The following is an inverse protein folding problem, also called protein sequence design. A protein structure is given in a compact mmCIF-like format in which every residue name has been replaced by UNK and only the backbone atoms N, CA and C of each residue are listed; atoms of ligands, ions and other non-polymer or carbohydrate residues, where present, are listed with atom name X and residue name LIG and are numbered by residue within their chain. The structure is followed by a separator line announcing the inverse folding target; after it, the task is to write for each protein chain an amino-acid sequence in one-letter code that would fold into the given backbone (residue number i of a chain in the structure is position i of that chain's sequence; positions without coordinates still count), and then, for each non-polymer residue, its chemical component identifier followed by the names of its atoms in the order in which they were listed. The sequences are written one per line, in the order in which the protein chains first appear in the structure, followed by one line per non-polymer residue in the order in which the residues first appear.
data_IF_988654636853
#
_entry.id   IF_988654636853
#
_cell.length_a   1.000
_cell.length_b   1.000
_cell.length_c   1.000
_cell.angle_alpha   90.00
_cell.angle_beta   90.00
_cell.angle_gamma   90.00
#
_symmetry.space_group_name_H-M   'P 1'
#
loop_
_entity.id
_entity.type
_entity.pdbx_description
1 polymer ?
#
# COMPACT_ATOMS: atom_id res chain seq x y z
N UNK A 1 14.20 -38.88 56.11
CA UNK A 1 15.31 -39.37 55.73
C UNK A 1 15.27 -40.42 54.62
N UNK A 2 15.71 -40.41 53.49
CA UNK A 2 15.49 -41.26 52.35
C UNK A 2 14.41 -40.32 51.46
N UNK A 3 14.90 -39.49 50.33
CA UNK A 3 15.40 -39.65 49.73
C UNK A 3 14.81 -40.45 48.04
N UNK A 4 14.14 -39.56 47.19
CA UNK A 4 13.34 -40.02 45.68
C UNK A 4 13.32 -38.97 45.31
N UNK A 5 14.60 -38.35 44.72
CA UNK A 5 14.92 -37.22 43.58
C UNK A 5 14.42 -37.45 42.30
N UNK A 6 13.46 -37.02 41.67
CA UNK A 6 13.01 -37.28 40.08
C UNK A 6 13.89 -36.44 39.70
N UNK A 7 15.52 -36.86 38.85
CA UNK A 7 16.06 -35.83 38.00
C UNK A 7 15.32 -35.55 37.03
N UNK A 8 14.92 -34.01 36.78
CA UNK A 8 14.30 -33.67 35.17
C UNK A 8 15.54 -33.53 34.06
N UNK A 9 15.64 -34.67 33.52
CA UNK A 9 16.09 -34.88 32.20
C UNK A 9 16.34 -32.99 31.44
N UNK A 10 17.49 -32.43 31.67
CA UNK A 10 17.26 -30.96 30.64
C UNK A 10 17.65 -31.91 29.53
N UNK A 11 17.11 -31.82 28.22
CA UNK A 11 17.06 -31.95 27.14
C UNK A 11 18.14 -31.11 26.49
N UNK A 12 19.29 -31.90 26.11
CA UNK A 12 20.12 -31.33 25.66
C UNK A 12 19.97 -31.09 24.25
N UNK A 13 19.65 -29.55 23.47
CA UNK A 13 19.81 -29.29 21.84
C UNK A 13 20.66 -29.64 21.67
N UNK A 14 20.26 -30.44 20.22
CA UNK A 14 21.48 -30.80 19.23
C UNK A 14 22.29 -29.90 18.65
N UNK A 15 23.47 -29.93 18.39
CA UNK A 15 24.23 -28.69 17.98
C UNK A 15 24.04 -28.63 16.66
N UNK A 16 24.58 -26.97 16.62
CA UNK A 16 24.29 -26.31 15.47
C UNK A 16 25.23 -27.10 14.44
N UNK A 17 24.67 -27.31 12.77
CA UNK A 17 25.48 -27.60 11.68
C UNK A 17 26.47 -26.61 11.64
N UNK A 18 28.12 -26.59 11.44
CA UNK A 18 29.04 -25.98 11.17
C UNK A 18 28.52 -25.24 9.77
N UNK A 19 29.15 -23.42 9.88
CA UNK A 19 28.97 -22.84 8.58
C UNK A 19 29.50 -23.40 7.23
N UNK A 20 29.25 -23.89 6.62
CA UNK A 20 29.77 -24.10 5.15
C UNK A 20 30.02 -22.73 4.42
N UNK A 21 30.89 -22.15 4.12
CA UNK A 21 31.18 -21.28 3.20
C UNK A 21 30.48 -22.24 1.48
N UNK A 22 29.63 -21.95 0.79
CA UNK A 22 29.58 -22.35 -0.40
C UNK A 22 30.67 -21.61 -1.45
N UNK A 23 31.06 -22.53 -1.50
CA UNK A 23 32.13 -22.02 -2.88
C UNK A 23 31.24 -21.44 -4.45
N UNK A 24 31.79 -20.68 -5.22
CA UNK A 24 30.95 -19.90 -6.24
C UNK A 24 30.89 -21.16 -7.44
N UNK A 25 29.58 -21.77 -7.98
CA UNK A 25 29.37 -22.62 -9.46
C UNK A 25 30.15 -22.08 -10.20
N UNK A 26 31.00 -23.07 -10.57
CA UNK A 26 32.06 -22.73 -11.84
C UNK A 26 31.09 -22.66 -13.17
N UNK A 27 29.92 -22.06 -13.50
CA UNK A 27 29.60 -22.10 -14.87
C UNK A 27 29.65 -20.66 -15.73
N UNK A 28 30.41 -20.27 -15.83
CA UNK A 28 30.89 -19.11 -16.64
C UNK A 28 32.05 -19.33 -17.37
N UNK A 29 32.41 -19.90 -18.56
CA UNK A 29 33.10 -19.83 -19.58
C UNK A 29 33.17 -20.84 -20.70
N UNK A 30 32.79 -20.77 -22.12
CA UNK A 30 33.29 -21.12 -23.11
C UNK A 30 32.82 -19.98 -24.21
N UNK A 31 33.90 -18.88 -24.46
CA UNK A 31 33.98 -18.02 -25.84
C UNK A 31 35.29 -18.30 -25.43
N UNK A 32 36.35 -18.85 -25.93
CA UNK A 32 38.12 -18.80 -26.23
C UNK A 32 38.10 -17.67 -27.06
N UNK A 33 38.51 -16.79 -26.54
CA UNK A 33 40.00 -16.54 -27.43
C UNK A 33 40.43 -16.84 -28.81
N UNK A 34 40.11 -15.99 -29.82
CA UNK A 34 40.60 -15.79 -30.88
C UNK A 34 40.77 -14.36 -31.72
N UNK A 35 41.48 -13.82 -31.92
CA UNK A 35 42.44 -12.80 -32.64
C UNK A 35 42.42 -11.28 -31.44
N UNK A 36 43.37 -11.09 -30.67
CA UNK A 36 43.98 -9.86 -30.18
C UNK A 36 45.46 -10.10 -31.02
N UNK A 37 45.84 -8.74 -31.84
CA UNK A 37 46.48 -8.54 -32.81
C UNK A 37 46.39 -8.88 -35.15
N UNK A 38 46.00 -7.98 -35.31
CA UNK A 38 47.24 -7.16 -36.33
C UNK A 38 46.04 -6.14 -37.02
N UNK A 39 45.22 -4.84 -36.63
CA UNK A 39 45.03 -4.57 -38.12
C UNK A 39 45.01 -3.22 -37.84
N UNK A 40 46.94 -2.65 -38.17
CA UNK A 40 47.30 -1.23 -38.40
C UNK A 40 47.58 -1.42 -39.90
N UNK A 41 47.15 -0.78 -41.21
CA UNK A 41 47.27 -0.75 -42.26
C UNK A 41 46.70 -1.62 -43.61
N UNK A 42 45.35 -0.44 -43.69
CA UNK A 42 45.60 -0.33 -45.37
C UNK A 42 44.29 -0.04 -44.94
N UNK A 43 44.44 1.80 -45.36
CA UNK A 43 43.08 2.80 -45.74
C UNK A 43 43.73 2.70 -47.59
N UNK A 44 42.62 2.17 -48.26
CA UNK A 44 41.97 2.30 -49.73
C UNK A 44 41.02 2.20 -50.03
N UNK A 45 39.97 2.97 -50.12
CA UNK A 45 38.95 2.25 -51.53
C UNK A 45 38.00 1.31 -50.81
N UNK A 46 36.62 2.15 -50.42
CA UNK A 46 35.46 1.88 -50.52
C UNK A 46 35.14 2.98 -51.45
N UNK A 47 34.39 3.38 -52.34
CA UNK A 47 34.00 3.86 -52.90
C UNK A 47 31.99 4.18 -52.31
N UNK A 48 31.47 5.08 -52.14
CA UNK A 48 30.64 5.63 -51.13
C UNK A 48 29.57 5.53 -52.65
N UNK A 49 29.20 3.85 -52.67
CA UNK A 49 27.89 4.03 -53.56
C UNK A 49 26.57 4.49 -53.14
N UNK A 50 26.12 5.64 -52.74
CA UNK A 50 24.78 6.40 -52.52
C UNK A 50 23.67 5.20 -52.68
N UNK A 51 23.04 4.46 -51.37
CA UNK A 51 22.35 3.81 -51.74
C UNK A 51 21.00 4.21 -50.66
N UNK A 52 20.40 4.93 -51.70
CA UNK A 52 19.18 5.80 -50.72
C UNK A 52 18.00 4.64 -50.17
N UNK A 53 17.62 5.02 -48.85
CA UNK A 53 16.88 3.84 -47.97
C UNK A 53 15.82 4.27 -48.78
N UNK A 54 15.40 3.22 -48.41
CA UNK A 54 13.55 3.16 -49.81
C UNK A 54 12.86 3.97 -48.58
N UNK A 55 11.88 4.90 -49.34
CA UNK A 55 11.25 5.60 -48.77
C UNK A 55 9.50 5.08 -47.92
N UNK A 56 9.42 5.54 -46.71
CA UNK A 56 8.95 4.96 -45.75
C UNK A 56 7.30 5.07 -46.04
N UNK A 57 6.39 4.24 -45.68
CA UNK A 57 5.02 3.91 -46.62
C UNK A 57 4.20 5.19 -45.46
N UNK A 58 3.72 5.99 -45.98
CA UNK A 58 3.14 7.13 -45.43
C UNK A 58 1.96 6.03 -44.72
N UNK A 59 1.96 7.00 -43.53
CA UNK A 59 1.10 6.61 -42.38
C UNK A 59 -0.34 7.10 -42.43
N UNK A 60 -1.13 6.09 -42.50
CA UNK A 60 -2.66 5.52 -42.57
C UNK A 60 -2.83 7.57 -42.36
N UNK A 61 -3.69 7.96 -43.06
CA UNK A 61 -4.50 9.36 -42.47
C UNK A 61 -5.71 9.37 -41.23
N UNK A 62 -5.24 9.61 -40.12
CA UNK A 62 -7.30 9.71 -39.90
C UNK A 62 -7.04 8.63 -38.94
N UNK A 63 -6.65 8.10 -37.92
CA UNK A 63 -7.20 7.76 -36.48
C UNK A 63 -6.05 8.11 -35.59
N UNK A 64 -6.27 9.42 -34.98
CA UNK A 64 -5.62 9.52 -33.55
C UNK A 64 -6.13 8.50 -32.85
N UNK A 65 -5.27 7.98 -31.91
CA UNK A 65 -5.64 7.02 -30.95
C UNK A 65 -6.67 7.84 -30.05
N UNK A 66 -7.62 6.87 -29.44
CA UNK A 66 -8.76 7.99 -29.03
C UNK A 66 -7.76 8.68 -27.45
N UNK A 67 -8.36 9.38 -28.03
CA UNK A 67 -8.17 11.26 -26.79
C UNK A 67 -8.42 10.41 -25.80
N UNK A 68 -6.98 10.15 -24.68
CA UNK A 68 -7.10 9.73 -23.57
C UNK A 68 -8.26 10.96 -23.01
N UNK A 69 -9.13 10.75 -22.17
CA UNK A 69 -10.48 11.06 -21.78
C UNK A 69 -9.10 12.53 -20.65
N UNK A 70 -9.77 13.73 -20.91
CA UNK A 70 -9.45 14.67 -20.25
C UNK A 70 -9.65 14.69 -18.81
N UNK A 71 -8.41 14.40 -18.17
CA UNK A 71 -8.83 14.25 -16.50
C UNK A 71 -10.12 15.33 -16.18
N UNK A 72 -11.34 14.36 -16.17
CA UNK A 72 -12.37 15.45 -15.51
C UNK A 72 -11.27 15.87 -14.49
N UNK A 73 -10.84 17.38 -13.90
CA UNK A 73 -10.33 17.47 -12.34
C UNK A 73 -11.49 17.58 -11.39
N UNK A 74 -11.66 16.60 -10.67
CA UNK A 74 -11.98 15.81 -9.47
C UNK A 74 -10.99 17.12 -8.50
N UNK A 75 -11.55 18.38 -8.04
CA UNK A 75 -11.07 19.01 -7.01
C UNK A 75 -10.08 18.25 -5.74
N UNK A 76 -8.47 18.54 -6.35
CA UNK A 76 -7.73 18.06 -5.51
C UNK A 76 -8.13 18.76 -4.01
N UNK A 77 -8.33 18.09 -3.26
CA UNK A 77 -8.56 18.84 -1.57
C UNK A 77 -7.15 18.24 -1.18
N UNK A 78 -6.86 19.49 -1.12
CA UNK A 78 -5.58 20.15 -0.34
C UNK A 78 -5.54 19.15 1.06
N UNK A 79 -4.44 18.17 0.84
CA UNK A 79 -4.93 17.56 2.52
C UNK A 79 -3.48 18.06 3.09
N UNK A 80 -3.47 18.18 4.05
CA UNK A 80 -2.46 18.95 5.57
C UNK A 80 -1.26 18.03 5.11
N UNK A 81 -0.25 18.59 4.85
CA UNK A 81 1.15 17.95 5.00
C UNK A 81 1.55 17.90 6.33
N UNK A 82 1.92 16.36 7.01
CA UNK A 82 1.81 15.78 8.25
C UNK A 82 3.60 16.95 8.61
N UNK A 83 3.40 17.16 9.87
CA UNK A 83 4.82 17.78 10.63
C UNK A 83 5.30 16.80 11.58
N UNK A 84 6.38 17.42 11.78
CA UNK A 84 7.18 15.56 12.00
C UNK A 84 6.68 15.20 13.44
N UNK A 85 6.13 16.08 14.48
CA UNK A 85 5.67 15.55 15.73
C UNK A 85 3.95 14.61 15.66
N UNK A 86 3.30 14.84 14.62
CA UNK A 86 1.83 14.07 13.92
C UNK A 86 1.84 12.68 13.58
N UNK A 87 2.10 12.14 14.58
CA UNK A 87 2.18 10.30 13.84
C UNK A 87 1.12 9.50 13.75
N UNK A 88 -0.62 10.92 13.89
CA UNK A 88 -1.59 10.16 13.72
C UNK A 88 -2.06 10.79 12.18
N UNK A 89 -1.29 12.01 11.82
CA UNK A 89 -1.68 12.52 10.99
C UNK A 89 -0.42 12.25 9.80
N UNK A 90 0.34 11.75 9.89
CA UNK A 90 1.38 10.91 9.41
C UNK A 90 0.27 9.41 8.35
N UNK A 91 0.05 8.38 9.40
CA UNK A 91 -0.97 7.76 8.89
C UNK A 91 -2.23 7.87 8.13
N UNK A 92 -2.99 9.60 8.39
CA UNK A 92 -3.57 9.48 7.31
C UNK A 92 -3.56 10.08 6.17
N UNK A 93 -1.93 10.82 5.73
CA UNK A 93 -1.45 11.04 4.73
C UNK A 93 -0.77 10.16 4.29
N UNK A 94 -0.16 9.19 4.58
CA UNK A 94 0.22 7.98 3.63
C UNK A 94 -0.82 7.18 3.56
N UNK A 95 -2.17 7.19 3.64
CA UNK A 95 -3.37 6.64 3.21
C UNK A 95 -4.04 7.23 2.10
N UNK A 96 -3.82 8.69 2.37
CA UNK A 96 -4.66 9.96 1.43
C UNK A 96 -3.63 9.65 0.15
N UNK A 97 -2.10 9.41 0.42
CA UNK A 97 -1.39 9.66 -0.65
C UNK A 97 -0.99 8.42 -1.66
N UNK A 98 -2.08 7.11 -1.03
CA UNK A 98 -2.37 6.02 -1.93
C UNK A 98 -3.76 5.60 -2.57
N UNK A 99 -4.61 6.46 -2.01
CA UNK A 99 -5.62 6.56 -2.68
C UNK A 99 -6.21 7.49 -3.82
N UNK A 100 -5.34 8.86 -3.56
CA UNK A 100 -5.12 9.85 -4.85
C UNK A 100 -4.79 9.31 -5.82
N UNK A 101 -3.67 8.28 -5.77
CA UNK A 101 -3.43 7.69 -6.95
C UNK A 101 -4.69 6.96 -8.25
N UNK A 102 -5.46 7.30 -7.39
CA UNK A 102 -6.62 6.82 -8.29
C UNK A 102 -7.69 7.47 -8.06
N UNK A 103 -8.38 7.60 -9.83
CA UNK A 103 -10.14 8.48 -9.41
C UNK A 103 -10.72 7.78 -8.50
N UNK A 104 -11.64 8.46 -8.00
CA UNK A 104 -12.72 7.88 -7.09
C UNK A 104 -14.50 7.48 -8.20
N UNK A 105 -14.15 7.94 -9.12
CA UNK A 105 -15.41 7.78 -10.67
C UNK A 105 -15.53 6.43 -10.76
N UNK A 106 -16.06 5.87 -10.09
CA UNK A 106 -16.76 4.34 -10.62
C UNK A 106 -16.01 3.48 -9.38
N UNK A 107 -15.29 3.81 -8.87
CA UNK A 107 -14.69 3.09 -7.45
C UNK A 107 -14.95 3.86 -6.28
N UNK A 108 -15.86 2.80 -5.34
CA UNK A 108 -16.34 3.42 -4.12
C UNK A 108 -15.47 2.84 -3.16
N UNK A 109 -14.47 2.13 -3.14
CA UNK A 109 -13.57 1.55 -2.27
C UNK A 109 -12.80 2.48 -2.34
N UNK A 110 -12.29 3.56 -3.21
CA UNK A 110 -11.28 4.51 -3.62
C UNK A 110 -11.73 5.86 -2.75
N UNK A 111 -13.19 5.64 -3.04
CA UNK A 111 -13.57 7.09 -2.57
C UNK A 111 -13.99 7.08 -0.55
N UNK A 112 -14.04 5.77 -0.25
CA UNK A 112 -14.23 5.32 0.95
C UNK A 112 -12.70 5.48 1.89
N UNK A 113 -11.97 5.11 0.94
CA UNK A 113 -10.95 5.26 1.45
C UNK A 113 -9.75 6.88 1.91
N UNK A 114 -9.99 7.65 0.70
CA UNK A 114 -9.74 8.82 0.54
C UNK A 114 -10.72 9.25 1.93
N UNK A 115 -11.96 9.36 2.20
CA UNK A 115 -12.75 9.61 2.81
C UNK A 115 -12.42 9.42 4.47
N UNK A 116 -11.65 7.66 4.55
CA UNK A 116 -11.01 7.69 6.24
C UNK A 116 -10.13 8.53 6.44
N UNK A 117 -8.97 8.85 5.36
CA UNK A 117 -7.68 9.91 5.15
C UNK A 117 -8.08 11.25 5.80
N UNK A 118 -9.32 11.17 5.09
CA UNK A 118 -9.47 12.62 6.00
C UNK A 118 -10.04 12.75 7.30
N UNK A 119 -10.88 11.97 7.55
CA UNK A 119 -11.47 11.54 8.81
C UNK A 119 -10.26 11.49 10.16
N UNK A 120 -9.45 10.48 9.69
CA UNK A 120 -8.16 10.36 10.43
C UNK A 120 -6.88 11.25 10.92
N UNK A 121 -7.06 12.08 9.77
CA UNK A 121 -6.25 13.87 9.72
C UNK A 121 -7.17 14.65 10.98
N UNK A 122 -8.88 14.73 10.86
CA UNK A 122 -9.41 15.37 11.67
C UNK A 122 -9.29 14.66 12.86
N UNK A 123 -9.32 13.37 13.18
CA UNK A 123 -9.00 12.84 14.36
C UNK A 123 -7.75 13.38 14.96
N UNK A 124 -6.44 12.90 14.72
CA UNK A 124 -5.18 13.88 14.70
C UNK A 124 -5.09 15.09 15.52
N UNK A 125 -6.29 16.23 15.04
CA UNK A 125 -6.83 17.33 15.46
C UNK A 125 -7.37 17.52 16.79
N UNK A 126 -8.24 16.40 17.07
CA UNK A 126 -8.80 15.87 18.26
C UNK A 126 -7.86 15.61 19.48
N UNK A 127 -6.84 15.04 18.80
CA UNK A 127 -6.22 14.20 19.71
C UNK A 127 -5.07 15.49 20.62
N UNK A 128 -5.00 16.16 19.81
CA UNK A 128 -4.25 17.48 20.48
C UNK A 128 -4.66 18.68 20.81
N UNK A 129 -6.14 18.37 21.23
CA UNK A 129 -6.86 19.01 21.63
C UNK A 129 -7.65 20.42 20.70
N UNK A 130 -6.80 20.59 19.43
CA UNK A 130 -6.71 21.63 18.51
C UNK A 130 -8.77 21.62 18.04
N UNK A 131 -10.28 20.65 18.05
CA UNK A 131 -11.00 20.59 17.97
C UNK A 131 -12.11 20.85 18.78
N UNK A 132 -12.56 21.16 20.12
CA UNK A 132 -13.23 21.27 21.22
C UNK A 132 -14.38 20.36 21.61
N UNK A 133 -13.90 19.06 21.81
CA UNK A 133 -14.46 18.40 22.63
C UNK A 133 -14.85 17.04 22.66
N UNK A 134 -14.15 16.54 23.53
CA UNK A 134 -14.22 14.59 24.21
C UNK A 134 -15.39 13.95 23.15
N UNK A 135 -16.45 14.73 23.09
CA UNK A 135 -17.66 14.38 21.87
C UNK A 135 -17.06 14.09 20.67
N UNK A 136 -16.60 15.54 20.26
CA UNK A 136 -16.01 15.44 18.78
C UNK A 136 -14.75 13.94 18.41
N UNK A 137 -13.92 13.84 19.18
CA UNK A 137 -13.42 12.72 18.82
C UNK A 137 -14.33 11.31 18.81
N UNK A 138 -15.18 10.80 19.50
CA UNK A 138 -15.95 9.77 19.85
C UNK A 138 -16.36 9.78 18.67
N UNK A 139 -17.15 10.74 17.83
CA UNK A 139 -18.01 10.76 16.76
C UNK A 139 -17.00 10.65 15.66
N UNK A 140 -16.11 11.62 15.74
CA UNK A 140 -14.69 11.36 14.64
C UNK A 140 -14.45 9.34 14.61
N UNK A 141 -14.38 9.05 15.56
CA UNK A 141 -13.85 7.69 15.84
C UNK A 141 -15.35 6.87 15.12
N UNK A 142 -16.16 7.02 15.74
CA UNK A 142 -17.98 6.36 15.04
C UNK A 142 -17.79 6.14 13.66
N UNK A 143 -17.59 7.47 12.82
CA UNK A 143 -17.66 7.82 11.50
C UNK A 143 -16.23 7.46 10.65
N UNK A 144 -14.75 7.24 11.27
CA UNK A 144 -13.78 6.29 10.84
C UNK A 144 -14.07 4.89 10.89
N UNK A 145 -14.79 4.31 11.87
CA UNK A 145 -15.21 2.90 11.84
C UNK A 145 -16.90 2.48 10.97
N UNK A 146 -17.49 3.00 10.35
CA UNK A 146 -18.19 3.32 9.61
C UNK A 146 -17.89 3.37 7.86
N UNK A 147 -16.67 4.64 7.98
CA UNK A 147 -16.24 4.21 7.01
C UNK A 147 -15.37 2.95 6.53
N UNK A 148 -14.78 2.19 7.54
CA UNK A 148 -13.60 1.27 7.72
C UNK A 148 -14.84 -0.48 6.93
N UNK A 149 -16.06 -0.11 7.89
CA UNK A 149 -17.45 -1.44 7.72
C UNK A 149 -17.33 -1.02 5.78
N UNK A 150 -17.34 0.06 5.23
CA UNK A 150 -17.55 -0.05 3.52
C UNK A 150 -16.43 -0.27 2.74
N UNK A 151 -15.36 0.13 3.04
CA UNK A 151 -14.20 -0.57 2.56
C UNK A 151 -14.17 -2.28 3.05
N UNK A 152 -14.38 -2.60 4.20
CA UNK A 152 -14.29 -4.18 4.29
C UNK A 152 -15.32 -4.36 3.28
N UNK A 153 -16.73 -4.20 3.66
CA UNK A 153 -17.90 -4.64 2.30
C UNK A 153 -17.42 -4.57 0.58
N UNK A 154 -16.72 -3.47 0.55
CA UNK A 154 -15.97 -3.71 -1.15
C UNK A 154 -15.09 -4.40 -1.27
N UNK A 155 -13.95 -4.64 -0.47
CA UNK A 155 -13.05 -5.68 -0.51
C UNK A 155 -13.27 -6.73 -0.68
N UNK A 156 -14.45 -7.20 0.33
CA UNK A 156 -15.02 -8.63 0.51
C UNK A 156 -15.81 -8.94 -0.76
N UNK A 157 -16.47 -7.83 -2.09
CA UNK A 157 -17.30 -8.35 -3.16
C UNK A 157 -15.99 -8.46 -3.96
N UNK A 158 -15.18 -7.55 -4.16
CA UNK A 158 -14.05 -7.52 -5.31
C UNK A 158 -12.98 -9.26 -5.31
N UNK A 159 -13.13 -9.51 -3.57
CA UNK A 159 -12.27 -11.15 -3.53
C UNK A 159 -13.31 -11.91 -4.11
N UNK A 160 -14.63 -11.85 -3.91
CA UNK A 160 -15.75 -13.08 -3.94
C UNK A 160 -15.98 -13.13 -6.21
N UNK A 161 -15.67 -11.89 -6.58
CA UNK A 161 -15.45 -11.93 -8.03
C UNK A 161 -14.16 -12.30 -8.48
N UNK A 162 -13.20 -12.12 -7.64
CA UNK A 162 -11.35 -12.73 -8.10
C UNK A 162 -11.46 -14.41 -8.54
N UNK A 163 -11.02 -14.49 -9.82
CA UNK A 163 -11.02 -15.64 -10.02
C UNK A 163 -9.92 -16.58 -9.50
N UNK A 164 -8.59 -15.80 -9.36
CA UNK A 164 -7.09 -16.01 -8.74
C UNK A 164 -7.28 -16.38 -7.65
N UNK A 165 -7.28 -17.63 -7.00
CA UNK A 165 -7.16 -18.09 -5.25
C UNK A 165 -6.57 -17.55 -4.67
N UNK A 166 -5.14 -17.28 -5.36
CA UNK A 166 -3.95 -16.80 -4.19
C UNK A 166 -4.52 -15.58 -3.98
N UNK A 167 -4.67 -14.60 -5.11
CA UNK A 167 -4.97 -13.05 -4.88
C UNK A 167 -5.92 -12.61 -3.74
N UNK A 168 -7.48 -13.83 -4.38
CA UNK A 168 -8.70 -13.79 -3.30
C UNK A 168 -8.18 -13.88 -1.72
N UNK A 169 -7.65 -14.89 -1.58
CA UNK A 169 -6.82 -15.11 -0.11
C UNK A 169 -5.96 -13.82 0.41
N UNK A 170 -5.01 -13.50 -0.23
CA UNK A 170 -4.62 -12.31 0.31
C UNK A 170 -5.54 -10.73 0.41
N UNK A 171 -6.35 -10.56 -0.55
CA UNK A 171 -7.29 -9.66 -0.13
C UNK A 171 -8.14 -10.01 0.93
N UNK A 172 -8.84 -11.43 1.38
CA UNK A 172 -9.44 -11.41 2.09
C UNK A 172 -8.71 -11.37 3.61
N UNK A 173 -7.34 -11.92 3.82
CA UNK A 173 -6.59 -11.58 4.44
C UNK A 173 -6.70 -10.20 5.34
N UNK A 174 -5.92 -9.57 4.45
CA UNK A 174 -5.91 -7.97 4.88
C UNK A 174 -7.14 -7.53 5.30
N UNK A 175 -8.67 -7.43 4.66
CA UNK A 175 -9.55 -6.67 4.96
C UNK A 175 -10.46 -7.30 5.83
N UNK A 176 -10.43 -8.86 6.31
CA UNK A 176 -10.87 -9.33 7.47
C UNK A 176 -10.13 -8.63 9.27
N UNK A 177 -8.89 -8.24 8.42
CA UNK A 177 -8.95 -7.45 10.18
C UNK A 177 -8.72 -6.43 10.63
N UNK A 178 -9.66 -5.26 9.38
CA UNK A 178 -10.17 -4.49 9.77
C UNK A 178 -11.04 -3.87 10.52
N UNK A 179 -12.36 -5.14 10.84
CA UNK A 179 -13.70 -4.55 11.35
C UNK A 179 -12.71 -4.52 12.94
N UNK A 180 -11.95 -5.52 13.08
CA UNK A 180 -11.19 -5.87 14.64
C UNK A 180 -10.44 -4.23 15.05
N UNK A 181 -9.92 -4.16 14.40
CA UNK A 181 -8.83 -2.87 14.85
C UNK A 181 -10.13 -1.43 14.86
N UNK A 182 -11.17 -1.47 13.59
CA UNK A 182 -11.97 -0.56 13.67
C UNK A 182 -12.63 -0.46 15.38
N UNK A 183 -13.04 -1.82 15.60
CA UNK A 183 -13.38 -1.87 17.25
C UNK A 183 -12.50 -1.34 18.33
N UNK A 184 -11.22 -1.66 18.10
CA UNK A 184 -10.30 -1.12 19.41
C UNK A 184 -10.37 0.37 19.22
N UNK A 185 -10.37 0.96 17.82
CA UNK A 185 -10.26 2.28 17.99
C UNK A 185 -11.46 3.14 18.49
N UNK A 186 -12.96 2.77 18.49
CA UNK A 186 -14.08 3.64 19.34
C UNK A 186 -13.34 3.33 20.72
N UNK A 187 -12.86 2.39 20.95
CA UNK A 187 -12.91 1.91 22.86
C UNK A 187 -11.63 3.01 23.22
N UNK A 188 -10.44 2.98 22.48
CA UNK A 188 -9.15 3.75 22.58
C UNK A 188 -9.56 4.72 22.69
N UNK A 189 -10.46 5.19 21.66
CA UNK A 189 -10.74 6.92 21.55
C UNK A 189 -11.83 6.82 22.59
N UNK A 190 -12.13 6.22 23.41
CA UNK A 190 -13.34 6.67 24.29
C UNK A 190 -12.62 6.36 25.95
N UNK A 191 -11.64 6.10 25.78
CA UNK A 191 -10.66 5.79 26.83
C UNK A 191 -9.58 7.12 26.78
N UNK A 192 -9.01 7.82 25.54
CA UNK A 192 -8.23 9.10 25.40
C UNK A 192 -9.56 9.90 25.59
N UNK A 193 -11.00 10.10 25.56
CA UNK A 193 -11.88 11.16 25.64
C UNK A 193 -12.05 11.50 27.16
N UNK A 194 -12.25 10.14 28.09
CA UNK A 194 -12.50 10.70 29.07
C UNK A 194 -11.22 11.19 30.08
N UNK A 195 -9.85 10.70 28.99
CA UNK A 195 -8.61 11.42 30.18
C UNK A 195 -8.30 12.74 29.54
N UNK A 196 -8.75 12.99 28.37
CA UNK A 196 -8.33 14.54 28.42
C UNK A 196 -8.76 16.05 28.94
N UNK A 197 -7.57 16.44 29.40
CA UNK A 197 -7.77 17.18 30.84
C UNK A 197 -7.85 16.98 31.96
N UNK A 198 -7.43 15.85 32.27
CA UNK A 198 -7.43 15.01 33.60
C UNK A 198 -5.80 15.91 33.81
N UNK A 199 -5.64 15.91 35.31
CA UNK A 199 -4.05 16.56 35.85
C UNK A 199 -3.32 15.71 35.46
N UNK A 200 -3.58 13.85 35.65
CA UNK A 200 -2.67 13.13 35.34
C UNK A 200 -2.00 13.18 33.78
N UNK A 201 -0.94 13.73 33.55
CA UNK A 201 -0.59 13.72 32.43
C UNK A 201 -0.09 12.43 31.76
N UNK A 202 0.29 11.11 32.53
CA UNK A 202 1.42 10.03 32.39
C UNK A 202 0.08 9.09 31.52
N UNK A 203 -1.03 9.09 32.14
CA UNK A 203 -2.12 8.27 31.52
C UNK A 203 -2.37 8.66 30.42
N UNK A 204 -2.78 9.82 30.01
CA UNK A 204 -3.02 10.83 29.05
C UNK A 204 -1.63 10.66 27.96
N UNK A 205 -1.10 11.02 28.14
CA UNK A 205 0.35 10.59 26.97
C UNK A 205 -0.10 8.97 26.57
N UNK A 206 0.30 8.11 27.92
CA UNK A 206 -0.23 6.30 27.48
C UNK A 206 -1.27 6.15 26.36
N UNK A 207 -2.27 6.49 26.77
CA UNK A 207 -3.53 6.40 25.90
C UNK A 207 -3.58 7.30 24.43
N UNK A 208 -2.35 7.96 24.31
CA UNK A 208 -2.20 9.41 22.76
C UNK A 208 -1.19 7.63 22.28
N UNK A 209 -0.19 6.80 22.81
CA UNK A 209 0.54 6.22 22.16
C UNK A 209 -0.14 5.44 21.75
N UNK A 210 -1.11 4.78 22.33
CA UNK A 210 -2.03 3.25 22.25
C UNK A 210 -2.80 3.75 21.15
N UNK A 211 -3.45 4.67 21.16
CA UNK A 211 -4.25 5.45 19.80
C UNK A 211 -3.55 5.92 18.47
N UNK A 212 -2.11 6.16 18.26
CA UNK A 212 -1.44 6.56 17.60
C UNK A 212 -0.97 4.88 16.82
N UNK A 213 -0.51 3.73 17.52
CA UNK A 213 -0.79 2.28 17.17
C UNK A 213 -1.66 1.81 16.31
N UNK A 214 -3.04 2.24 17.00
CA UNK A 214 -3.90 1.77 16.33
C UNK A 214 -4.38 2.37 15.09
N UNK A 215 -3.98 3.66 14.90
CA UNK A 215 -4.17 4.37 13.74
C UNK A 215 -3.60 3.80 12.69
N UNK A 216 -2.09 3.83 12.92
CA UNK A 216 -1.21 3.43 11.78
C UNK A 216 -1.89 2.15 11.35
N UNK A 217 -2.17 0.91 12.36
CA UNK A 217 -2.47 -0.57 11.85
C UNK A 217 -3.35 -0.53 11.29
N UNK A 218 -4.64 0.93 11.56
CA UNK A 218 -6.23 0.47 10.61
C UNK A 218 -5.38 1.45 9.18
N UNK A 219 -5.00 2.27 8.90
CA UNK A 219 -4.26 2.95 8.20
C UNK A 219 -3.78 2.23 6.87
N UNK A 220 -2.62 1.37 7.61
CA UNK A 220 -1.79 0.39 7.13
C UNK A 220 -2.67 -0.66 6.49
N UNK A 221 -3.85 -1.37 7.09
CA UNK A 221 -4.60 -2.41 6.74
C UNK A 221 -5.69 -2.40 5.83
N UNK A 222 -6.25 -0.88 5.77
CA UNK A 222 -6.92 -0.16 4.53
C UNK A 222 -5.91 -0.24 3.30
N UNK A 223 -4.75 1.17 3.79
CA UNK A 223 -3.36 0.83 2.27
C UNK A 223 -3.41 -0.56 1.72
N UNK A 224 -2.94 -1.22 2.24
CA UNK A 224 -2.73 -2.84 1.65
C UNK A 224 -3.87 -3.66 1.09
N UNK A 225 -5.32 -3.16 1.78
CA UNK A 225 -6.67 -3.41 1.15
C UNK A 225 -6.27 -2.77 -0.15
N UNK A 226 -6.60 -1.28 -0.74
CA UNK A 226 -6.39 -0.89 -1.67
C UNK A 226 -5.58 -1.05 -3.03
N UNK A 227 -4.39 -1.89 -2.62
CA UNK A 227 -3.37 -2.54 -3.21
C UNK A 227 -3.70 -3.48 -3.56
N UNK A 228 -4.46 -4.66 -2.69
CA UNK A 228 -4.35 -6.26 -3.30
C UNK A 228 -6.37 -6.11 -3.98
N UNK A 229 -6.82 -5.12 -3.98
CA UNK A 229 -8.43 -5.07 -4.56
C UNK A 229 -7.39 -4.91 -6.08
N UNK A 230 -6.31 -3.82 -6.12
CA UNK A 230 -6.62 -3.71 -7.38
C UNK A 230 -5.91 -4.85 -7.85
N UNK A 231 -4.88 -5.56 -7.25
CA UNK A 231 -4.58 -6.50 -8.25
C UNK A 231 -5.78 -7.62 -8.42
N UNK A 232 -6.79 -7.89 -7.47
CA UNK A 232 -7.84 -8.53 -7.85
C UNK A 232 -8.34 -8.04 -8.67
N UNK A 233 -8.74 -7.03 -8.76
CA UNK A 233 -9.75 -6.58 -10.42
C UNK A 233 -9.05 -6.75 -11.48
N UNK A 234 -7.94 -6.87 -11.70
CA UNK A 234 -7.35 -7.31 -12.93
C UNK A 234 -7.41 -8.55 -13.51
N UNK A 235 -8.33 -9.26 -12.00
CA UNK A 235 -8.52 -11.49 -12.12
C UNK A 235 -9.93 -11.46 -12.24
N UNK A 236 -11.05 -10.22 -12.29
CA UNK A 236 -12.43 -10.43 -12.32
C UNK A 236 -12.95 -10.71 -13.80
N UNK A 237 -13.66 -11.74 -13.87
CA UNK A 237 -14.31 -12.02 -15.19
C UNK A 237 -15.49 -10.81 -15.52
N UNK A 238 -14.92 -10.07 -16.65
CA UNK A 238 -15.43 -9.00 -17.41
C UNK A 238 -17.08 -8.96 -17.46
N UNK A 239 -17.58 -10.35 -17.34
CA UNK A 239 -19.07 -10.59 -17.24
C UNK A 239 -20.09 -10.85 -16.26
N UNK A 240 -19.31 -10.61 -14.84
CA UNK A 240 -19.97 -10.00 -13.61
C UNK A 240 -20.86 -8.83 -13.18
N UNK A 241 -20.91 -8.12 -14.43
CA UNK A 241 -21.86 -6.84 -14.09
C UNK A 241 -20.67 -5.73 -13.36
N UNK A 242 -19.56 -5.90 -12.14
CA UNK A 242 -19.34 -4.92 -11.64
C UNK A 242 -17.87 -4.48 -11.94
N UNK A 243 -18.02 -3.71 -13.03
CA UNK A 243 -16.17 -2.80 -13.31
C UNK A 243 -15.84 -1.44 -12.10
N UNK A 244 -15.61 -1.96 -11.21
CA UNK A 244 -14.71 -1.02 -10.30
C UNK A 244 -13.88 -0.21 -11.56
N UNK A 245 -13.81 0.48 -11.48
CA UNK A 245 -12.81 1.71 -12.47
C UNK A 245 -11.44 1.49 -11.74
N UNK A 246 -10.21 1.54 -11.99
CA UNK A 246 -9.16 1.76 -11.60
C UNK A 246 -8.36 2.67 -12.76
N UNK A 247 -8.58 4.20 -12.92
CA UNK A 247 -7.60 4.71 -13.42
C UNK A 247 -6.76 5.51 -12.70
N UNK A 248 -5.42 5.55 -12.82
CA UNK A 248 -4.21 6.44 -12.39
C UNK A 248 -4.77 8.09 -12.37
N UNK A 249 -4.35 8.75 -11.69
CA UNK A 249 -4.61 10.31 -11.69
C UNK A 249 -3.07 10.97 -12.23
N UNK A 250 -2.11 10.51 -11.84
CA UNK A 250 -0.97 11.02 -12.32
C UNK A 250 0.11 9.94 -13.12
N UNK A 251 0.67 10.82 -14.18
CA UNK A 251 1.32 9.97 -14.78
C UNK A 251 2.59 9.20 -14.15
N UNK A 252 3.06 8.00 -14.87
CA UNK A 252 4.19 7.07 -14.15
C UNK A 252 5.45 7.61 -13.52
N UNK A 253 6.00 8.54 -14.68
CA UNK A 253 7.18 9.21 -14.50
C UNK A 253 7.14 10.60 -13.50
N UNK A 254 6.19 10.67 -12.73
CA UNK A 254 6.12 12.06 -11.72
C UNK A 254 7.17 11.51 -10.61
#
# INVERSE_FOLDING_TARGET
MWNGQKVMQVNKEPPLPHHQTLAPSPYLRKVNTTIYFCFTSHFTDIRMSSESAPPRPPLPQGQMPPQAPTPEEEEEINFPKPQTDEPIMKAAYDLHVEAQKWSSKGNDLIAAAKKMALLMAQMSKYVRGEGGSKKGLIDCAKAIAKASDEVTRLATEIARQCTDKRIRMNLMQVCERIPTIATQLKIISTVKATLLGEPDAEDEEEATEVLVLNAQNLMGAVKETVRQAEAASIKIRTEAGVKMRWVRKSPWYS
#
